data_IF_016565085733
#
_entry.id   IF_016565085733
#
_cell.length_a   1.000
_cell.length_b   1.000
_cell.length_c   1.000
_cell.angle_alpha   90.00
_cell.angle_beta   90.00
_cell.angle_gamma   90.00
#
_symmetry.space_group_name_H-M   'P 1'
#
loop_
_entity.id
_entity.type
_entity.pdbx_description
1 polymer ?
#
# COMPACT_ATOMS: atom_id res chain seq x y z
N UNK A 1 6.40 28.55 -20.60
CA UNK A 1 6.94 29.58 -20.78
C UNK A 1 8.24 28.88 -21.40
N UNK A 2 8.64 29.90 -22.18
CA UNK A 2 10.31 29.35 -23.29
C UNK A 2 11.22 30.31 -22.65
N UNK A 3 12.24 29.93 -21.60
CA UNK A 3 13.58 29.95 -21.53
C UNK A 3 13.86 31.12 -22.51
N UNK A 4 13.68 32.39 -21.77
CA UNK A 4 13.97 33.94 -22.63
C UNK A 4 15.25 34.31 -21.95
N UNK A 5 16.64 34.43 -22.33
CA UNK A 5 17.76 35.02 -21.88
C UNK A 5 17.33 36.25 -21.58
N UNK A 6 17.69 36.68 -20.46
CA UNK A 6 16.93 37.75 -19.74
C UNK A 6 17.93 38.90 -20.84
N UNK A 7 16.85 39.49 -21.37
CA UNK A 7 17.63 41.11 -21.89
C UNK A 7 17.22 42.26 -20.77
N UNK A 8 18.05 43.10 -20.66
CA UNK A 8 18.11 44.58 -19.77
C UNK A 8 16.91 44.94 -19.72
N UNK A 9 16.14 45.24 -20.77
CA UNK A 9 14.76 45.59 -20.63
C UNK A 9 13.44 44.76 -20.43
N UNK A 10 13.70 43.82 -20.49
CA UNK A 10 13.07 42.75 -20.22
C UNK A 10 12.83 42.54 -18.59
N UNK A 11 14.29 42.42 -17.67
CA UNK A 11 14.90 42.67 -16.65
C UNK A 11 13.77 44.14 -15.63
N UNK A 12 13.86 45.00 -16.50
CA UNK A 12 13.27 46.41 -15.81
C UNK A 12 11.80 46.02 -15.93
N UNK A 13 11.11 45.78 -16.91
CA UNK A 13 9.50 45.51 -17.13
C UNK A 13 9.09 44.50 -16.17
N UNK A 14 9.62 43.75 -15.83
CA UNK A 14 9.06 42.29 -14.52
C UNK A 14 9.95 42.24 -13.56
N UNK A 15 10.71 42.84 -13.40
CA UNK A 15 11.67 42.65 -11.89
C UNK A 15 11.54 44.46 -11.18
N UNK A 16 12.18 43.96 -9.84
CA UNK A 16 12.17 45.05 -8.65
C UNK A 16 13.19 45.80 -8.41
N UNK A 17 13.30 47.20 -9.05
CA UNK A 17 14.59 47.98 -8.74
C UNK A 17 15.02 48.17 -7.53
N UNK A 18 16.27 47.50 -7.15
CA UNK A 18 16.50 47.85 -5.38
C UNK A 18 18.28 47.93 -5.29
N UNK A 19 18.42 48.92 -4.39
CA UNK A 19 19.82 49.08 -3.97
C UNK A 19 20.65 47.71 -3.66
N UNK A 20 21.97 47.08 -3.88
CA UNK A 20 22.35 46.21 -3.05
C UNK A 20 22.46 46.00 -2.06
N UNK A 21 22.52 47.51 -1.31
CA UNK A 21 22.32 47.23 0.39
C UNK A 21 21.06 47.32 1.06
N UNK A 22 20.40 46.88 0.38
CA UNK A 22 18.98 47.39 0.70
C UNK A 22 18.24 48.65 1.13
N UNK A 23 18.92 49.51 0.48
CA UNK A 23 18.53 51.32 0.79
C UNK A 23 17.40 51.33 -0.11
N UNK A 24 16.36 51.73 0.76
CA UNK A 24 15.03 52.11 0.05
C UNK A 24 14.86 53.33 -0.93
N UNK A 25 14.20 53.08 -1.68
CA UNK A 25 14.34 54.05 -2.97
C UNK A 25 14.30 55.84 -2.59
N UNK A 26 13.13 55.81 -1.62
CA UNK A 26 13.16 57.13 -0.69
C UNK A 26 14.00 57.64 0.57
N UNK A 27 15.23 56.54 0.35
CA UNK A 27 16.38 57.08 1.31
C UNK A 27 17.13 57.61 0.57
N UNK A 28 17.49 56.88 -0.78
CA UNK A 28 18.05 57.37 -2.13
C UNK A 28 17.62 58.96 -2.33
N UNK A 29 16.50 59.28 -2.90
CA UNK A 29 15.92 60.20 -3.21
C UNK A 29 15.94 61.31 -2.10
N UNK A 30 16.65 61.36 -0.76
CA UNK A 30 16.23 62.24 0.41
C UNK A 30 17.95 62.24 0.05
N UNK A 31 19.23 61.50 0.45
CA UNK A 31 20.70 61.32 0.00
C UNK A 31 20.77 62.69 -1.11
N UNK A 32 20.13 62.09 -2.94
CA UNK A 32 19.98 62.96 -3.71
C UNK A 32 19.88 64.75 -3.14
N UNK A 33 18.39 64.98 -2.36
CA UNK A 33 18.26 65.88 -1.99
C UNK A 33 19.42 66.85 -1.24
N UNK A 34 20.00 66.06 -0.06
CA UNK A 34 21.24 66.18 0.60
C UNK A 34 21.71 66.89 -0.02
N UNK A 35 22.70 65.91 -1.22
CA UNK A 35 23.91 65.97 -1.64
C UNK A 35 23.65 67.93 -2.51
N UNK A 36 22.22 67.92 -3.44
CA UNK A 36 22.14 68.91 -3.84
C UNK A 36 21.99 70.47 -3.30
N UNK A 37 20.90 70.42 -2.30
CA UNK A 37 21.07 71.31 -1.15
C UNK A 37 22.11 71.68 -0.76
N UNK A 38 23.50 70.92 -0.16
CA UNK A 38 24.52 70.95 0.23
C UNK A 38 25.60 71.59 -0.92
N UNK A 39 25.24 71.18 -1.79
CA UNK A 39 25.85 71.83 -3.12
C UNK A 39 25.53 73.68 -3.02
N UNK A 40 24.52 73.44 -3.19
CA UNK A 40 23.53 74.53 -3.31
C UNK A 40 24.17 75.94 -2.32
N UNK A 41 24.09 75.53 -0.84
CA UNK A 41 24.83 76.17 -0.10
C UNK A 41 25.71 76.79 -0.03
N UNK A 42 26.87 75.96 -0.22
CA UNK A 42 28.12 76.13 -0.92
C UNK A 42 28.42 77.62 -1.89
N UNK A 43 27.62 77.14 -3.12
CA UNK A 43 27.75 78.42 -4.20
C UNK A 43 26.65 79.19 -3.43
N UNK A 44 25.56 79.65 -2.25
CA UNK A 44 25.65 80.78 -1.79
C UNK A 44 26.62 81.56 -0.94
N UNK A 45 27.61 80.87 -0.07
CA UNK A 45 28.53 81.68 0.14
C UNK A 45 29.67 81.78 -0.38
N UNK A 46 29.75 81.76 -1.81
CA UNK A 46 30.92 82.18 -2.51
C UNK A 46 31.26 83.27 -2.74
N UNK A 47 32.19 84.15 -2.36
CA UNK A 47 32.83 86.05 -2.41
C UNK A 47 32.72 86.17 -3.68
N UNK A 48 33.13 85.56 -4.43
CA UNK A 48 32.81 86.51 -5.90
C UNK A 48 31.80 86.89 -6.93
N UNK A 49 31.43 87.61 -7.30
CA UNK A 49 30.10 87.83 -8.12
C UNK A 49 30.29 87.40 -9.63
N UNK A 50 29.51 86.03 -9.78
CA UNK A 50 29.55 85.13 -10.58
C UNK A 50 27.97 85.15 -10.44
N UNK A 51 27.68 85.87 -11.97
CA UNK A 51 25.89 85.65 -12.63
C UNK A 51 25.01 84.63 -12.07
N UNK A 52 23.96 84.61 -11.93
CA UNK A 52 23.41 83.97 -11.42
C UNK A 52 22.84 82.03 -12.46
N UNK A 53 23.12 82.73 -13.82
CA UNK A 53 23.38 81.73 -14.90
C UNK A 53 24.51 80.53 -15.01
N UNK A 54 26.00 81.05 -14.50
CA UNK A 54 26.82 80.46 -13.89
C UNK A 54 27.13 79.50 -12.73
N UNK A 55 26.65 80.14 -11.89
CA UNK A 55 25.81 79.61 -10.31
C UNK A 55 24.79 78.38 -10.73
N UNK A 56 24.12 78.29 -11.47
CA UNK A 56 23.00 77.13 -11.78
C UNK A 56 23.97 76.41 -12.25
N UNK A 57 24.90 76.86 -13.54
CA UNK A 57 25.49 75.46 -14.11
C UNK A 57 26.45 74.76 -13.46
N UNK A 58 27.15 75.53 -12.90
CA UNK A 58 28.63 74.71 -11.61
C UNK A 58 27.74 73.93 -10.48
N UNK A 59 26.29 74.37 -9.89
CA UNK A 59 25.55 73.59 -9.26
C UNK A 59 25.08 72.11 -9.41
N UNK A 60 24.43 72.79 -10.82
CA UNK A 60 24.06 71.18 -11.81
C UNK A 60 25.01 70.40 -11.83
N UNK A 61 25.99 71.13 -12.61
CA UNK A 61 27.22 70.07 -12.81
C UNK A 61 28.12 69.52 -12.09
N UNK A 62 28.31 69.60 -10.54
CA UNK A 62 28.42 69.28 -9.55
C UNK A 62 27.64 68.40 -8.95
N UNK A 63 26.84 68.68 -8.45
CA UNK A 63 25.54 67.75 -7.91
C UNK A 63 25.20 66.80 -8.71
N UNK A 64 25.18 66.76 -10.50
CA UNK A 64 24.85 65.62 -11.24
C UNK A 64 26.29 64.71 -11.26
N UNK A 65 27.30 64.69 -10.76
CA UNK A 65 28.78 64.09 -10.42
C UNK A 65 28.52 63.63 -9.35
N UNK A 66 28.16 64.34 -8.19
CA UNK A 66 27.89 63.35 -6.57
C UNK A 66 26.89 62.61 -7.04
N UNK A 67 26.00 62.65 -7.67
CA UNK A 67 24.64 61.94 -7.45
C UNK A 67 25.14 60.72 -8.49
N UNK A 68 25.56 60.86 -9.81
CA UNK A 68 26.23 59.99 -10.45
C UNK A 68 27.22 58.54 -9.40
N UNK A 69 27.76 59.43 -8.86
CA UNK A 69 28.67 58.83 -8.03
C UNK A 69 28.19 57.86 -6.83
N UNK A 70 27.11 58.58 -6.52
CA UNK A 70 26.40 57.95 -5.47
C UNK A 70 25.71 56.84 -5.71
N UNK A 71 24.78 56.68 -6.93
CA UNK A 71 24.00 55.97 -7.66
C UNK A 71 24.83 55.05 -8.24
N UNK A 72 25.96 55.03 -8.91
CA UNK A 72 27.19 54.07 -8.61
C UNK A 72 27.40 53.12 -7.83
N UNK A 73 28.03 54.12 -6.53
CA UNK A 73 28.48 53.66 -4.94
C UNK A 73 27.34 52.68 -4.47
N UNK A 74 25.68 52.87 -4.74
CA UNK A 74 24.86 52.03 -4.29
C UNK A 74 24.88 51.16 -5.02
N UNK A 75 24.98 50.39 -6.19
CA UNK A 75 25.25 49.67 -6.90
C UNK A 75 23.67 49.09 -7.24
N UNK A 76 23.00 49.60 -8.34
CA UNK A 76 21.79 49.22 -8.50
C UNK A 76 21.63 48.08 -8.92
N UNK A 77 20.76 47.08 -8.79
CA UNK A 77 20.84 45.53 -9.19
C UNK A 77 18.60 45.50 -9.26
N UNK A 78 18.71 44.84 -9.98
CA UNK A 78 17.21 44.36 -10.53
C UNK A 78 17.02 43.79 -9.96
N UNK A 79 16.11 42.96 -9.16
CA UNK A 79 15.69 41.65 -8.78
C UNK A 79 14.89 41.30 -9.36
N UNK A 80 14.72 40.07 -10.02
CA UNK A 80 13.85 39.17 -10.78
C UNK A 80 13.73 37.88 -9.85
N UNK A 81 12.09 37.35 -10.18
CA UNK A 81 11.91 36.02 -9.26
C UNK A 81 11.62 35.22 -10.74
N UNK A 82 12.98 34.08 -10.48
CA UNK A 82 12.54 33.25 -11.38
C UNK A 82 11.95 31.81 -10.71
N UNK A 83 10.68 31.30 -11.09
CA UNK A 83 10.97 29.52 -11.27
C UNK A 83 11.43 28.70 -12.15
N UNK A 84 12.48 27.98 -11.59
CA UNK A 84 13.09 26.84 -12.58
C UNK A 84 12.38 25.98 -12.85
N UNK A 85 11.21 25.42 -13.91
CA UNK A 85 10.79 24.39 -14.30
C UNK A 85 11.96 23.63 -13.76
N UNK A 86 11.42 22.27 -13.76
CA UNK A 86 12.14 21.15 -13.36
C UNK A 86 13.15 20.81 -12.01
N UNK A 87 12.92 21.80 -11.29
CA UNK A 87 13.89 21.22 -10.07
C UNK A 87 13.18 20.86 -9.09
N UNK A 88 12.06 20.33 -9.22
CA UNK A 88 10.37 20.16 -8.45
C UNK A 88 10.07 18.15 -8.59
N UNK A 89 10.20 17.56 -7.90
CA UNK A 89 10.00 16.11 -8.32
C UNK A 89 8.87 15.63 -7.80
N UNK A 90 8.05 15.24 -9.09
CA UNK A 90 6.55 14.09 -8.58
C UNK A 90 6.97 13.09 -8.43
N UNK A 91 6.44 12.38 -7.06
CA UNK A 91 6.09 10.75 -7.22
C UNK A 91 4.99 10.83 -7.51
N UNK A 92 5.47 9.23 -8.68
CA UNK A 92 3.93 8.47 -8.97
C UNK A 92 4.08 6.93 -8.46
N UNK A 93 3.13 6.57 -7.60
CA UNK A 93 3.14 5.44 -7.30
C UNK A 93 1.33 4.51 -8.09
N UNK A 94 1.97 3.64 -8.66
CA UNK A 94 1.07 2.79 -8.96
C UNK A 94 0.60 1.28 -8.48
N UNK A 95 -0.34 1.61 -8.40
CA UNK A 95 -1.07 -0.78 -8.05
C UNK A 95 -0.50 -1.24 -9.11
N UNK A 96 0.09 -2.64 -8.96
CA UNK A 96 0.15 -3.38 -9.40
C UNK A 96 -0.33 -4.89 -9.00
N UNK A 97 -1.31 -4.51 -7.64
CA UNK A 97 -1.77 -6.06 -7.30
C UNK A 97 -3.13 -6.43 -8.19
N UNK A 98 -3.36 -7.87 -8.10
CA UNK A 98 -4.36 -8.76 -8.74
C UNK A 98 -5.66 -8.00 -8.85
N UNK A 99 -6.30 -6.99 -7.96
CA UNK A 99 -7.55 -6.23 -8.43
C UNK A 99 -7.04 -5.48 -9.87
N UNK A 100 -5.87 -5.30 -10.14
CA UNK A 100 -5.64 -4.37 -10.85
C UNK A 100 -5.83 -4.87 -12.13
N UNK A 101 -6.01 -5.97 -12.57
CA UNK A 101 -6.75 -6.96 -13.42
C UNK A 101 -7.81 -7.18 -13.62
N UNK A 102 -8.71 -6.62 -12.85
CA UNK A 102 -10.22 -6.85 -12.87
C UNK A 102 -10.65 -6.05 -14.30
N UNK A 103 -11.40 -6.54 -14.72
CA UNK A 103 -12.29 -5.62 -16.13
C UNK A 103 -14.13 -5.07 -15.91
N UNK A 104 -13.53 -4.07 -15.25
CA UNK A 104 -14.87 -3.56 -14.50
C UNK A 104 -14.70 -1.65 -15.05
N UNK A 105 -14.18 -1.42 -15.97
CA UNK A 105 -13.56 -0.47 -16.88
C UNK A 105 -15.07 -0.25 -17.73
N UNK A 106 -15.20 0.73 -18.26
CA UNK A 106 -16.04 0.76 -19.59
C UNK A 106 -15.44 0.09 -20.55
N UNK A 107 -16.40 -0.52 -21.53
CA UNK A 107 -15.71 -1.39 -22.48
C UNK A 107 -15.22 -2.75 -22.17
N UNK A 108 -15.22 -3.12 -21.29
CA UNK A 108 -14.55 -4.44 -20.44
C UNK A 108 -13.07 -4.50 -20.51
N UNK A 109 -12.76 -2.84 -20.16
CA UNK A 109 -11.05 -2.90 -20.29
C UNK A 109 -10.76 -3.17 -18.72
N UNK A 110 -8.92 -3.71 -18.38
CA UNK A 110 -8.66 -3.88 -16.94
C UNK A 110 -8.71 -2.77 -16.37
N UNK A 111 -8.78 -2.36 -15.32
CA UNK A 111 -8.57 -1.05 -14.68
C UNK A 111 -6.72 -0.62 -14.92
N UNK A 112 -5.34 -1.53 -14.94
CA UNK A 112 -4.80 -1.53 -15.27
C UNK A 112 -4.73 -0.82 -16.91
N UNK A 113 -5.26 -1.15 -17.69
CA UNK A 113 -5.08 -0.75 -19.62
C UNK A 113 -6.12 0.70 -19.34
N UNK A 114 -6.86 0.97 -18.28
CA UNK A 114 -7.15 2.60 -18.03
C UNK A 114 -6.16 3.25 -17.52
N UNK A 115 -5.65 2.63 -16.70
CA UNK A 115 -4.53 3.37 -16.02
C UNK A 115 -2.93 4.45 -17.64
N UNK A 116 -3.38 2.77 -18.15
CA UNK A 116 -1.94 2.96 -19.58
C UNK A 116 -2.63 3.85 -20.15
N UNK A 117 -3.74 3.67 -20.77
CA UNK A 117 -4.53 4.69 -21.17
C UNK A 117 -4.71 6.18 -21.05
N UNK A 118 -4.94 5.98 -19.83
CA UNK A 118 -5.36 7.30 -19.68
C UNK A 118 -4.70 8.74 -18.69
N UNK A 119 -3.15 7.85 -17.86
CA UNK A 119 -2.06 8.30 -17.40
C UNK A 119 -0.69 8.29 -18.39
N UNK A 120 -0.74 7.48 -18.58
CA UNK A 120 0.69 7.56 -20.14
C UNK A 120 0.26 7.88 -21.38
N UNK A 121 -0.99 7.45 -21.56
CA UNK A 121 -1.05 7.75 -23.38
C UNK A 121 -1.88 8.76 -24.05
N UNK A 122 -2.74 9.45 -22.73
CA UNK A 122 -3.49 10.39 -22.99
C UNK A 122 -2.47 11.85 -22.33
N UNK A 123 -1.89 11.59 -22.52
CA UNK A 123 -0.98 13.02 -22.17
C UNK A 123 -0.79 13.35 -20.65
N UNK A 124 -1.45 13.10 -19.61
CA UNK A 124 -1.18 13.43 -18.32
C UNK A 124 -0.15 13.22 -18.42
N UNK A 125 0.83 12.32 -18.09
CA UNK A 125 2.13 12.64 -17.50
C UNK A 125 3.00 13.82 -18.11
N UNK A 126 2.55 13.54 -19.71
CA UNK A 126 3.52 14.65 -20.78
C UNK A 126 3.11 16.00 -20.04
N UNK A 127 2.04 16.25 -19.92
CA UNK A 127 1.71 17.68 -19.10
C UNK A 127 2.37 17.78 -17.82
N UNK A 128 2.42 16.84 -17.02
CA UNK A 128 2.95 16.94 -15.84
C UNK A 128 4.59 16.91 -15.68
N UNK A 129 5.06 16.54 -16.57
CA UNK A 129 6.19 16.18 -16.94
C UNK A 129 7.17 17.82 -17.72
N UNK A 130 6.54 18.73 -18.12
CA UNK A 130 6.73 20.21 -18.14
C UNK A 130 7.06 20.92 -17.23
N UNK A 131 6.82 20.81 -15.82
CA UNK A 131 6.63 21.17 -14.69
C UNK A 131 7.39 20.47 -13.88
N UNK A 132 7.27 19.25 -13.83
CA UNK A 132 8.18 18.23 -12.67
C UNK A 132 8.95 17.48 -13.28
N UNK A 133 9.80 16.82 -12.18
CA UNK A 133 10.71 15.76 -12.45
C UNK A 133 9.74 14.20 -12.35
N UNK A 134 8.95 13.63 -13.02
CA UNK A 134 8.25 12.66 -12.57
C UNK A 134 9.35 11.03 -12.23
N UNK A 135 8.65 10.48 -11.02
CA UNK A 135 9.62 9.26 -10.47
C UNK A 135 8.39 8.27 -10.69
N UNK A 136 8.17 7.36 -11.46
CA UNK A 136 7.44 6.30 -11.44
C UNK A 136 8.07 4.55 -10.60
N UNK A 137 6.99 4.59 -9.61
CA UNK A 137 7.04 3.47 -8.46
C UNK A 137 5.82 2.26 -9.28
N UNK A 138 6.37 1.41 -9.00
CA UNK A 138 4.98 0.80 -8.83
C UNK A 138 4.65 -0.05 -7.25
N UNK A 139 4.02 -0.64 -6.77
CA UNK A 139 3.64 -1.60 -5.53
C UNK A 139 2.98 -2.49 -5.71
N UNK A 140 3.02 -3.29 -4.86
CA UNK A 140 2.22 -4.26 -4.46
C UNK A 140 2.35 -4.78 -3.53
N UNK A 141 3.02 -6.32 -2.74
CA UNK A 141 3.25 -6.49 -1.47
C UNK A 141 4.47 -5.40 -1.24
N UNK A 142 5.88 -5.90 -2.55
CA UNK A 142 6.95 -4.42 -2.76
C UNK A 142 6.59 -3.73 -3.41
N UNK A 143 7.21 -2.61 -3.07
CA UNK A 143 7.59 -2.14 -3.93
C UNK A 143 8.95 -1.28 -4.69
N UNK A 144 8.67 -1.08 -6.07
CA UNK A 144 9.75 -1.06 -7.17
C UNK A 144 9.81 -0.18 -8.15
N UNK A 145 10.74 0.73 -8.43
CA UNK A 145 10.75 1.97 -9.42
C UNK A 145 10.91 1.66 -10.60
N UNK A 146 10.20 1.93 -11.30
CA UNK A 146 9.77 1.49 -12.89
C UNK A 146 10.08 2.91 -13.68
N UNK A 147 10.81 2.05 -15.03
CA UNK A 147 11.11 3.44 -16.11
C UNK A 147 10.18 3.16 -17.03
N UNK A 148 9.05 3.64 -17.16
CA UNK A 148 7.71 3.68 -18.08
C UNK A 148 6.65 2.40 -17.30
N UNK A 149 6.25 2.05 -18.33
CA UNK A 149 5.39 0.90 -18.62
C UNK A 149 5.47 -0.41 -18.14
N UNK A 150 6.70 -0.58 -18.71
CA UNK A 150 7.51 -2.18 -19.00
C UNK A 150 7.92 -3.01 -17.90
N UNK A 151 7.58 -2.14 -16.90
CA UNK A 151 7.34 -2.58 -15.39
C UNK A 151 6.65 -3.34 -14.53
N UNK A 152 5.25 -3.24 -14.81
CA UNK A 152 4.17 -3.90 -14.51
C UNK A 152 3.93 -5.07 -14.85
N UNK A 153 4.15 -6.12 -13.74
CA UNK A 153 3.73 -7.42 -13.90
C UNK A 153 2.47 -8.59 -13.64
N UNK A 154 1.40 -7.55 -13.18
CA UNK A 154 0.23 -8.24 -12.63
C UNK A 154 -0.05 -9.51 -11.35
N UNK A 155 1.23 -9.61 -10.62
CA UNK A 155 1.60 -10.92 -9.76
C UNK A 155 0.87 -10.53 -8.54
N UNK A 156 1.27 -9.17 -8.44
CA UNK A 156 1.09 -8.80 -6.59
C UNK A 156 -0.50 -9.29 -6.37
N UNK A 157 0.02 -10.19 -5.09
CA UNK A 157 -0.90 -10.60 -4.33
C UNK A 157 -1.05 -9.89 -2.98
N UNK A 158 -0.78 -9.36 -2.82
CA UNK A 158 -1.21 -8.41 -2.08
C UNK A 158 -1.26 -6.35 -2.28
N UNK A 159 -1.42 -5.51 -1.79
CA UNK A 159 -1.35 -4.48 -1.92
C UNK A 159 -0.85 -3.32 -0.36
N UNK A 160 0.13 -2.75 -0.47
CA UNK A 160 0.84 -2.26 0.91
C UNK A 160 1.04 -0.62 0.73
N UNK A 161 0.23 -0.47 0.73
CA UNK A 161 0.41 1.43 0.53
C UNK A 161 1.65 1.95 1.54
N UNK A 162 1.56 1.45 3.19
CA UNK A 162 2.59 1.85 4.01
C UNK A 162 3.66 2.04 3.61
N UNK A 163 3.97 0.60 2.65
CA UNK A 163 5.33 -0.14 2.68
C UNK A 163 5.62 1.06 1.63
N UNK A 164 5.13 1.23 0.42
CA UNK A 164 5.02 2.10 -0.69
C UNK A 164 5.33 3.54 -0.34
N UNK A 165 4.99 4.09 0.42
CA UNK A 165 4.76 5.43 0.98
C UNK A 165 6.37 5.56 1.94
N UNK A 166 6.42 4.63 2.42
CA UNK A 166 8.24 4.31 3.14
C UNK A 166 8.78 4.29 2.12
N UNK A 167 9.11 3.18 1.37
CA UNK A 167 9.83 3.51 0.11
C UNK A 167 10.43 4.43 -0.98
N UNK A 168 8.88 4.92 -1.08
CA UNK A 168 9.12 6.40 -1.67
C UNK A 168 9.84 7.80 -1.49
N UNK A 169 9.44 7.32 0.11
CA UNK A 169 10.06 8.73 1.09
C UNK A 169 12.01 8.45 1.34
N UNK A 170 11.92 7.20 1.64
CA UNK A 170 13.68 7.10 1.24
C UNK A 170 14.32 7.23 0.16
N UNK A 171 13.44 6.82 -0.89
CA UNK A 171 14.27 7.12 -2.39
C UNK A 171 13.76 8.35 -2.71
N UNK A 172 13.09 9.39 -2.08
CA UNK A 172 12.89 10.62 -2.83
C UNK A 172 13.38 11.03 -2.03
N UNK A 173 14.17 10.64 -0.44
CA UNK A 173 14.40 11.76 0.44
C UNK A 173 16.00 12.84 -0.36
N UNK A 174 15.56 14.32 0.46
CA UNK A 174 16.79 14.86 0.25
C UNK A 174 16.73 15.44 -0.99
N UNK A 175 15.73 15.04 -1.84
CA UNK A 175 15.05 15.92 -3.37
C UNK A 175 14.14 16.81 -2.98
N UNK A 176 13.88 17.71 -3.55
CA UNK A 176 12.89 18.62 -3.70
C UNK A 176 11.47 18.07 -4.39
N UNK A 177 10.55 17.70 -3.33
CA UNK A 177 9.78 17.02 -3.54
C UNK A 177 8.33 17.33 -3.52
N UNK A 178 7.63 18.19 -4.24
CA UNK A 178 6.34 18.66 -4.57
C UNK A 178 5.46 17.63 -4.54
N UNK A 179 5.26 16.46 -4.64
CA UNK A 179 3.82 15.83 -3.96
C UNK A 179 4.48 14.40 -4.43
N UNK A 180 2.75 13.48 -4.27
CA UNK A 180 3.01 11.99 -4.37
C UNK A 180 1.30 12.14 -5.04
N UNK A 181 1.61 11.18 -6.29
CA UNK A 181 -0.01 10.71 -6.74
C UNK A 181 0.50 9.45 -6.78
N UNK A 182 -0.80 8.58 -5.72
CA UNK A 182 -1.10 7.03 -5.79
C UNK A 182 -1.96 6.79 -6.52
N UNK A 183 -2.15 5.68 -7.33
CA UNK A 183 -3.12 5.50 -7.92
C UNK A 183 -3.37 4.09 -7.72
N UNK A 184 -4.87 3.60 -7.10
CA UNK A 184 -5.21 2.33 -6.73
C UNK A 184 -6.46 1.96 -7.07
N UNK A 185 -6.87 1.23 -6.72
CA UNK A 185 -8.54 1.00 -6.43
C UNK A 185 -9.10 1.22 -4.61
N UNK A 186 -8.05 1.63 -4.03
CA UNK A 186 -8.29 1.65 -2.76
C UNK A 186 -8.46 0.74 -2.03
N UNK A 187 -7.78 -0.48 -2.57
CA UNK A 187 -8.04 -1.87 -1.42
C UNK A 187 -6.27 -1.89 -0.66
N UNK A 188 -6.46 -1.77 0.65
CA UNK A 188 -4.89 -2.10 1.48
C UNK A 188 -5.24 -3.26 2.58
N UNK A 189 -3.97 -4.12 1.84
CA UNK A 189 -4.10 -5.60 3.11
C UNK A 189 -2.68 -5.49 3.64
N UNK A 190 -1.59 -4.29 3.71
CA UNK A 190 -0.70 -3.90 4.68
C UNK A 190 -1.23 -4.11 5.80
N UNK A 191 0.17 -4.97 6.51
CA UNK A 191 -0.10 -4.94 7.89
C UNK A 191 -0.31 -3.37 8.95
N UNK A 192 0.33 -2.52 8.39
CA UNK A 192 0.10 -1.10 9.06
C UNK A 192 -0.72 -0.57 8.38
N UNK A 193 -1.44 0.24 8.71
CA UNK A 193 -2.36 1.32 8.20
C UNK A 193 -1.85 2.69 7.66
N UNK A 194 -1.83 3.01 6.39
CA UNK A 194 -1.22 4.06 5.88
C UNK A 194 -1.50 5.68 5.75
N UNK A 195 -2.35 5.90 6.72
CA UNK A 195 -2.64 7.06 7.50
C UNK A 195 -1.63 7.33 8.21
N UNK A 196 -0.74 6.47 8.73
CA UNK A 196 0.29 7.17 9.83
C UNK A 196 1.53 7.15 8.95
N UNK A 197 1.99 6.58 7.86
CA UNK A 197 2.96 6.98 6.83
C UNK A 197 2.65 8.42 6.34
N UNK A 198 1.32 8.33 5.70
CA UNK A 198 0.90 9.95 5.28
C UNK A 198 0.87 11.31 5.79
N UNK A 199 0.63 10.94 7.31
CA UNK A 199 0.75 11.98 8.12
C UNK A 199 2.03 12.72 8.31
N UNK A 200 3.21 12.03 8.06
CA UNK A 200 4.38 12.66 8.06
C UNK A 200 5.07 13.10 6.81
N UNK A 201 4.53 13.05 5.51
CA UNK A 201 4.57 13.87 4.06
C UNK A 201 3.69 15.25 4.59
N UNK A 202 2.08 14.85 5.47
CA UNK A 202 1.73 16.39 5.71
C UNK A 202 2.33 17.21 6.82
N UNK A 203 3.13 16.51 7.61
CA UNK A 203 3.81 17.51 8.43
C UNK A 203 5.10 18.16 7.92
N UNK A 204 5.55 17.35 6.88
CA UNK A 204 6.28 18.14 5.46
C UNK A 204 5.66 18.91 4.62
N UNK A 205 4.58 19.09 4.66
CA UNK A 205 3.68 19.65 3.56
C UNK A 205 4.08 19.21 1.99
N UNK A 206 3.99 17.54 2.25
CA UNK A 206 3.72 16.96 0.75
C UNK A 206 2.80 16.29 0.79
N UNK A 207 1.99 16.98 -0.33
CA UNK A 207 0.46 16.82 -0.68
C UNK A 207 0.51 15.30 -1.40
N UNK A 208 -0.26 14.81 -1.02
CA UNK A 208 -0.72 12.90 -1.49
C UNK A 208 -2.33 13.21 -2.36
N UNK A 209 -2.20 12.70 -3.72
CA UNK A 209 -3.13 13.33 -4.53
C UNK A 209 -3.49 11.80 -4.80
N UNK A 210 -4.39 10.91 -4.60
CA UNK A 210 -5.27 9.85 -4.84
C UNK A 210 -5.85 9.89 -5.87
N UNK A 211 -5.40 9.02 -6.63
CA UNK A 211 -6.39 8.87 -7.99
C UNK A 211 -7.19 6.99 -7.97
N UNK A 212 -8.62 6.82 -7.78
CA UNK A 212 -9.35 5.72 -7.11
C UNK A 212 -9.38 5.04 -8.99
N UNK A 213 -9.12 3.81 -8.89
CA UNK A 213 -9.10 3.40 -10.55
C UNK A 213 -10.30 2.12 -10.69
N UNK A 214 -11.09 1.73 -10.93
CA UNK A 214 -11.92 0.89 -11.00
C UNK A 214 -13.73 1.65 -10.78
N UNK A 215 -14.50 0.47 -10.55
CA UNK A 215 -15.95 1.52 -10.30
C UNK A 215 -16.34 1.31 -8.78
N UNK A 216 -16.94 2.51 -8.88
CA UNK A 216 -16.88 2.71 -7.30
C UNK A 216 -18.09 1.56 -6.69
N UNK A 217 -19.17 1.04 -7.46
CA UNK A 217 -20.38 -0.15 -7.11
C UNK A 217 -19.95 -1.09 -7.97
N UNK A 218 -20.34 -2.59 -7.68
CA UNK A 218 -20.23 -3.65 -8.85
C UNK A 218 -21.23 -3.62 -8.52
N UNK A 219 -22.55 -3.88 -9.69
CA UNK A 219 -23.69 -4.00 -9.19
C UNK A 219 -24.64 -6.08 -9.06
N UNK A 220 -23.50 -6.63 -9.66
CA UNK A 220 -23.64 -8.46 -9.35
C UNK A 220 -22.02 -8.88 -9.41
N UNK A 221 -22.26 -9.33 -8.32
CA UNK A 221 -21.32 -10.15 -8.20
C UNK A 221 -21.56 -11.29 -6.71
N UNK A 222 -20.70 -12.36 -6.91
CA UNK A 222 -20.71 -13.57 -5.69
C UNK A 222 -19.15 -13.57 -5.11
N UNK A 223 -18.90 -13.47 -3.56
CA UNK A 223 -17.76 -13.69 -3.40
C UNK A 223 -17.07 -14.84 -2.23
N UNK A 224 -16.63 -15.17 -2.33
CA UNK A 224 -15.96 -16.18 -0.98
C UNK A 224 -15.31 -15.18 0.08
N UNK A 225 -16.06 -15.27 1.26
CA UNK A 225 -15.61 -13.91 2.15
C UNK A 225 -14.49 -14.82 3.07
N UNK A 226 -15.15 -15.73 3.16
CA UNK A 226 -14.41 -16.67 4.08
C UNK A 226 -14.63 -18.10 4.30
N UNK A 227 -13.51 -18.58 4.34
CA UNK A 227 -13.48 -20.18 4.25
C UNK A 227 -12.79 -20.95 5.51
N UNK A 228 -13.49 -21.50 6.63
CA UNK A 228 -13.09 -22.40 7.97
C UNK A 228 -13.41 -24.33 7.49
N UNK A 229 -12.20 -24.58 7.62
CA UNK A 229 -11.85 -26.11 7.53
C UNK A 229 -10.85 -26.62 8.53
N UNK A 230 -11.26 -27.80 8.78
CA UNK A 230 -10.15 -28.27 10.03
C UNK A 230 -8.51 -28.57 9.21
N UNK A 231 -7.83 -28.14 9.30
CA UNK A 231 -6.40 -28.08 9.16
C UNK A 231 -6.10 -29.63 8.84
N UNK A 232 -6.23 -30.41 10.24
CA UNK A 232 -6.08 -31.72 9.87
C UNK A 232 -7.14 -32.69 10.71
N UNK A 233 -7.29 -33.34 10.11
CA UNK A 233 -8.32 -34.72 9.86
C UNK A 233 -7.54 -36.33 10.58
N UNK A 234 -8.74 -37.12 11.14
CA UNK A 234 -8.15 -38.30 10.88
C UNK A 234 -8.44 -38.99 10.04
N UNK A 235 -7.71 -40.00 9.34
CA UNK A 235 -7.74 -40.86 8.36
C UNK A 235 -9.79 -41.54 8.58
N UNK A 236 -10.20 -41.17 7.67
CA UNK A 236 -11.64 -41.56 7.28
C UNK A 236 -12.66 -41.00 8.22
N UNK A 237 -12.26 -39.96 8.60
CA UNK A 237 -13.41 -38.82 9.42
C UNK A 237 -14.02 -38.19 8.25
N UNK A 238 -15.40 -37.82 8.39
CA UNK A 238 -15.81 -36.56 7.78
C UNK A 238 -15.52 -35.73 8.54
N UNK A 239 -15.38 -34.24 7.53
CA UNK A 239 -15.78 -32.90 8.87
C UNK A 239 -16.51 -31.73 7.80
N UNK A 240 -16.78 -30.58 8.50
CA UNK A 240 -17.49 -29.92 7.72
C UNK A 240 -16.33 -28.77 7.29
N UNK A 241 -16.65 -28.08 5.91
CA UNK A 241 -16.28 -26.94 5.49
C UNK A 241 -17.14 -25.97 5.58
N UNK A 242 -16.84 -25.25 6.13
CA UNK A 242 -17.85 -23.43 6.64
C UNK A 242 -17.20 -22.97 5.60
N UNK A 243 -18.46 -22.19 4.30
CA UNK A 243 -18.29 -21.28 3.60
C UNK A 243 -19.16 -19.66 4.05
N UNK A 244 -18.60 -19.02 4.34
CA UNK A 244 -18.84 -17.48 3.88
C UNK A 244 -18.93 -17.06 2.76
N UNK A 245 -20.01 -16.80 1.99
CA UNK A 245 -20.74 -16.15 1.08
C UNK A 245 -21.23 -14.37 1.25
N UNK A 246 -20.60 -13.70 0.57
CA UNK A 246 -21.46 -12.52 0.19
C UNK A 246 -22.05 -12.20 -1.17
N UNK A 247 -22.71 -11.12 -1.29
CA UNK A 247 -23.14 -11.56 -2.42
C UNK A 247 -23.72 -9.82 -2.85
N UNK A 248 -24.42 -9.17 -4.38
CA UNK A 248 -24.93 -8.20 -4.39
C UNK A 248 -25.58 -8.70 -5.91
N UNK A 249 -27.07 -8.20 -6.12
CA UNK A 249 -27.54 -8.65 -7.34
C UNK A 249 -27.99 -10.31 -7.56
N UNK A 250 -28.44 -10.89 -6.75
CA UNK A 250 -28.51 -12.34 -7.29
C UNK A 250 -29.56 -13.34 -5.92
N UNK A 251 -30.09 -11.78 -5.08
CA UNK A 251 -30.98 -12.71 -3.90
C UNK A 251 -32.17 -13.44 -4.52
N UNK A 252 -31.87 -14.85 -3.50
CA UNK A 252 -33.00 -15.78 -3.91
C UNK A 252 -32.74 -16.79 -4.89
N UNK A 253 -31.39 -16.73 -5.65
CA UNK A 253 -30.99 -17.21 -6.77
C UNK A 253 -30.48 -19.30 -5.82
N UNK A 254 -30.39 -19.67 -7.25
CA UNK A 254 -30.08 -21.21 -6.11
C UNK A 254 -28.51 -20.93 -7.16
N UNK A 255 -27.25 -21.47 -6.53
CA UNK A 255 -25.93 -21.55 -7.16
C UNK A 255 -25.28 -22.89 -6.90
N UNK A 256 -24.20 -23.19 -7.51
CA UNK A 256 -23.83 -24.79 -7.14
C UNK A 256 -22.51 -24.36 -6.63
N UNK A 257 -22.72 -24.93 -4.98
CA UNK A 257 -20.82 -24.84 -4.56
C UNK A 257 -20.30 -25.78 -4.70
N UNK A 258 -19.01 -26.47 -5.20
CA UNK A 258 -18.51 -27.03 -5.66
C UNK A 258 -17.03 -27.09 -4.66
N UNK A 259 -16.39 -28.65 -4.04
CA UNK A 259 -15.01 -28.67 -3.60
C UNK A 259 -14.80 -29.79 -4.90
N UNK A 260 -13.42 -29.12 -5.30
CA UNK A 260 -12.44 -29.90 -6.26
C UNK A 260 -11.09 -30.20 -5.73
N UNK A 261 -10.45 -31.63 -6.04
CA UNK A 261 -9.44 -32.38 -5.47
C UNK A 261 -8.42 -32.20 -7.08
N UNK A 262 -7.98 -31.19 -7.19
CA UNK A 262 -7.29 -31.14 -8.86
C UNK A 262 -8.35 -31.42 -10.10
N UNK A 263 -8.71 -31.90 -10.51
CA UNK A 263 -9.67 -31.85 -11.93
C UNK A 263 -10.94 -32.47 -11.10
N UNK A 264 -11.33 -32.90 -10.26
CA UNK A 264 -12.46 -34.30 -9.84
C UNK A 264 -13.21 -33.55 -8.92
N UNK A 265 -14.62 -33.23 -8.79
CA UNK A 265 -15.18 -33.05 -7.90
C UNK A 265 -15.59 -33.80 -6.61
N UNK A 266 -15.45 -33.50 -5.49
CA UNK A 266 -15.54 -34.42 -4.08
C UNK A 266 -17.19 -34.04 -3.56
N UNK A 267 -17.09 -32.79 -3.77
CA UNK A 267 -18.40 -32.49 -3.35
C UNK A 267 -19.14 -31.88 -3.81
N UNK A 268 -20.27 -31.40 -3.85
CA UNK A 268 -21.32 -30.61 -4.23
C UNK A 268 -22.49 -30.10 -3.62
N UNK A 269 -23.19 -28.48 -3.09
CA UNK A 269 -23.97 -28.45 -2.71
C UNK A 269 -24.74 -27.40 -3.45
N UNK A 270 -26.16 -26.99 -3.65
CA UNK A 270 -26.65 -26.57 -4.47
C UNK A 270 -27.39 -25.30 -3.44
N UNK A 271 -26.82 -24.25 -3.00
CA UNK A 271 -27.73 -23.23 -1.78
C UNK A 271 -28.10 -22.41 -2.49
N UNK A 272 -29.25 -21.83 -1.86
CA UNK A 272 -29.76 -20.36 -1.77
C UNK A 272 -29.35 -19.19 -1.50
N UNK A 273 -29.33 -18.25 -2.13
CA UNK A 273 -28.54 -16.78 -1.76
C UNK A 273 -29.60 -15.86 -1.12
N UNK A 274 -28.67 -16.06 0.43
CA UNK A 274 -30.04 -14.64 1.13
C UNK A 274 -30.15 -13.45 0.62
N UNK A 275 -30.67 -12.78 1.60
CA UNK A 275 -30.31 -11.05 1.63
C UNK A 275 -28.91 -10.85 0.91
N UNK A 276 -29.30 -9.62 0.37
CA UNK A 276 -28.13 -9.22 -0.22
C UNK A 276 -27.05 -8.33 0.69
N UNK A 277 -25.63 -8.10 0.87
CA UNK A 277 -24.71 -7.38 1.59
C UNK A 277 -24.68 -7.80 3.24
N UNK A 278 -25.14 -8.72 3.26
CA UNK A 278 -25.08 -9.62 4.59
C UNK A 278 -24.39 -11.12 4.56
N UNK A 279 -22.93 -11.33 4.49
CA UNK A 279 -22.23 -12.69 4.21
C UNK A 279 -23.43 -13.97 5.39
N UNK A 280 -23.42 -14.89 4.70
CA UNK A 280 -24.32 -16.29 4.53
C UNK A 280 -23.56 -17.22 4.76
N UNK A 281 -23.39 -18.17 6.07
CA UNK A 281 -22.70 -19.51 5.93
C UNK A 281 -23.19 -20.61 5.65
N UNK A 282 -22.25 -21.15 4.70
CA UNK A 282 -23.01 -22.36 3.94
C UNK A 282 -21.61 -23.94 5.00
N UNK A 283 -22.38 -24.72 4.44
CA UNK A 283 -21.43 -26.44 5.16
C UNK A 283 -21.48 -27.02 4.62
N UNK A 284 -20.29 -27.21 4.36
CA UNK A 284 -20.30 -28.66 3.21
C UNK A 284 -19.50 -29.91 4.13
N UNK A 285 -19.61 -30.89 3.82
CA UNK A 285 -19.69 -32.38 4.37
C UNK A 285 -18.27 -32.60 3.78
N UNK A 286 -17.04 -33.34 3.88
CA UNK A 286 -15.62 -33.21 3.06
C UNK A 286 -15.42 -34.70 3.84
N UNK A 287 -15.10 -35.55 3.09
CA UNK A 287 -14.11 -37.24 3.23
C UNK A 287 -13.34 -37.24 2.68
N UNK A 288 -11.93 -37.19 2.78
CA UNK A 288 -10.53 -37.22 2.37
C UNK A 288 -10.60 -38.97 2.03
N UNK A 289 -10.18 -38.80 0.96
CA UNK A 289 -10.00 -40.05 0.45
C UNK A 289 -8.86 -41.09 0.38
N UNK A 290 -7.50 -39.92 0.01
CA UNK A 290 -6.29 -40.11 0.19
C UNK A 290 -5.33 -39.80 1.67
N UNK A 291 -4.86 -40.69 2.03
CA UNK A 291 -3.61 -40.27 3.56
C UNK A 291 -2.63 -39.69 3.51
N UNK A 292 -2.82 -38.35 2.73
CA UNK A 292 -1.87 -36.66 2.43
C UNK A 292 -2.11 -35.58 2.96
N UNK A 293 -0.90 -34.81 2.26
CA UNK A 293 -1.29 -33.64 2.19
C UNK A 293 -2.03 -33.05 1.26
N UNK A 294 -3.82 -33.02 0.96
CA UNK A 294 -4.74 -32.45 0.22
C UNK A 294 -4.71 -30.87 -0.15
N UNK A 295 -4.84 -30.38 -1.19
CA UNK A 295 -5.40 -29.16 -1.32
C UNK A 295 -6.13 -29.22 -2.35
N UNK A 296 -7.53 -28.97 -1.53
CA UNK A 296 -8.41 -28.44 -2.19
C UNK A 296 -9.21 -27.15 -2.79
N UNK A 297 -9.93 -27.19 -3.73
CA UNK A 297 -10.13 -25.74 -4.47
C UNK A 297 -11.61 -25.75 -4.15
N UNK A 298 -12.21 -24.46 -3.96
CA UNK A 298 -13.81 -24.56 -3.21
C UNK A 298 -13.85 -23.08 -4.22
N UNK A 299 -14.49 -23.58 -5.36
CA UNK A 299 -15.76 -23.32 -6.21
C UNK A 299 -16.74 -22.43 -6.26
N UNK A 300 -17.41 -21.50 -6.33
CA UNK A 300 -18.80 -20.94 -6.67
C UNK A 300 -18.87 -20.97 -7.94
N UNK A 301 -19.73 -21.35 -8.47
CA UNK A 301 -20.68 -21.24 -10.15
C UNK A 301 -20.76 -20.07 -10.61
N UNK A 302 -19.96 -19.71 -11.52
CA UNK A 302 -19.83 -18.07 -12.16
C UNK A 302 -21.40 -18.13 -12.90
N UNK A 303 -21.90 -16.91 -12.43
CA UNK A 303 -23.10 -16.43 -12.75
C UNK A 303 -22.97 -15.52 -14.09
N UNK A 304 -23.97 -15.30 -14.29
CA UNK A 304 -24.35 -14.31 -15.42
C UNK A 304 -24.41 -13.00 -15.02
N UNK A 305 -23.43 -11.94 -15.83
CA UNK A 305 -23.15 -10.72 -15.14
C UNK A 305 -22.21 -9.98 -14.34
N UNK A 306 -21.63 -11.42 -13.33
CA UNK A 306 -20.30 -11.02 -12.54
C UNK A 306 -19.40 -10.61 -13.13
N UNK A 307 -18.17 -9.75 -12.85
CA UNK A 307 -17.47 -9.31 -13.25
C UNK A 307 -16.05 -9.52 -12.42
N UNK A 308 -15.66 -9.89 -11.11
CA UNK A 308 -14.64 -10.45 -10.39
C UNK A 308 -15.26 -12.05 -10.25
N UNK A 309 -14.20 -13.05 -11.45
CA UNK A 309 -14.29 -14.30 -11.60
C UNK A 309 -13.40 -14.76 -10.42
N UNK A 310 -12.38 -13.82 -9.78
CA UNK A 310 -11.32 -14.53 -9.10
C UNK A 310 -11.76 -14.57 -7.64
N UNK A 311 -12.63 -13.78 -6.95
CA UNK A 311 -13.84 -14.68 -5.75
C UNK A 311 -13.94 -15.57 -5.63
N UNK A 312 -14.77 -15.88 -6.47
CA UNK A 312 -15.14 -17.43 -6.61
C UNK A 312 -14.70 -18.75 -6.78
N UNK A 313 -13.26 -18.67 -6.19
CA UNK A 313 -12.25 -20.07 -5.81
C UNK A 313 -11.19 -19.39 -4.41
N UNK A 314 -11.39 -20.79 -3.76
CA UNK A 314 -10.96 -20.45 -2.69
C UNK A 314 -10.16 -21.74 -2.51
N UNK A 315 -8.99 -21.96 -2.49
CA UNK A 315 -7.95 -22.80 -2.10
C UNK A 315 -7.60 -23.37 -0.45
N UNK A 316 -7.63 -24.33 -0.19
CA UNK A 316 -7.51 -24.82 1.54
C UNK A 316 -6.85 -26.45 1.26
N UNK A 317 -5.65 -26.10 2.20
CA UNK A 317 -4.68 -27.46 2.75
C UNK A 317 -5.17 -27.93 4.25
N UNK A 318 -5.73 -29.35 3.69
CA UNK A 318 -6.08 -30.22 4.73
C UNK A 318 -4.80 -31.28 4.82
N UNK A 319 -4.57 -31.79 6.04
CA UNK A 319 -3.77 -32.79 6.76
C UNK A 319 -4.60 -34.10 7.22
N UNK A 320 -4.17 -34.92 5.78
CA UNK A 320 -4.97 -36.14 6.31
C UNK A 320 -4.09 -37.54 6.43
N UNK A 321 -2.80 -36.83 6.87
CA UNK A 321 -1.19 -37.61 6.91
C UNK A 321 -1.85 -38.97 7.79
N UNK A 322 -1.30 -39.93 7.68
CA UNK A 322 -1.32 -41.22 8.88
C UNK A 322 -0.74 -40.77 9.96
N UNK A 323 -1.49 -40.73 11.00
CA UNK A 323 -0.68 -40.28 12.30
C UNK A 323 0.01 -41.64 12.73
N UNK A 324 0.84 -41.16 13.95
CA UNK A 324 0.76 -42.67 15.20
C UNK A 324 -0.38 -42.68 15.69
N UNK A 325 -0.92 -43.62 16.24
CA UNK A 325 -2.03 -43.83 17.20
C UNK A 325 -1.47 -42.59 18.68
N UNK A 326 -2.26 -41.83 18.97
CA UNK A 326 -2.28 -41.61 20.38
C UNK A 326 -2.58 -43.06 21.89
N UNK A 327 -0.77 -42.60 22.78
CA UNK A 327 -1.04 -43.46 23.22
C UNK A 327 -1.49 -43.52 24.39
N UNK A 328 -2.36 -44.04 25.27
CA UNK A 328 -2.64 -43.80 26.07
C UNK A 328 -2.67 -44.74 27.31
N UNK A 329 -2.57 -44.86 28.67
CA UNK A 329 -2.01 -45.74 29.37
C UNK A 329 -2.90 -45.65 30.58
N UNK A 330 -3.75 -46.80 30.93
CA UNK A 330 -4.61 -47.12 31.74
C UNK A 330 -4.38 -48.04 32.74
N UNK A 331 -4.32 -47.29 33.87
CA UNK A 331 -3.80 -47.94 35.39
C UNK A 331 -4.97 -48.17 36.07
N UNK A 332 -4.96 -49.37 36.62
CA UNK A 332 -6.09 -49.89 37.73
C UNK A 332 -5.04 -50.73 38.86
N UNK A 333 -5.96 -50.27 40.06
CA UNK A 333 -4.89 -51.22 41.47
C UNK A 333 -5.91 -52.08 41.30
N UNK A 334 -7.24 -52.50 40.67
CA UNK A 334 -7.64 -54.05 41.10
C UNK A 334 -8.81 -54.31 39.88
N UNK A 335 -8.19 -55.46 38.96
CA UNK A 335 -8.87 -55.80 37.92
C UNK A 335 -10.30 -55.34 38.24
N UNK A 336 -11.37 -54.53 37.44
CA UNK A 336 -12.67 -54.74 37.59
C UNK A 336 -13.21 -54.90 36.22
N UNK A 337 -14.51 -55.03 36.16
CA UNK A 337 -15.31 -55.66 34.64
C UNK A 337 -15.33 -54.17 33.96
N UNK A 338 -15.51 -53.22 34.56
CA UNK A 338 -15.03 -52.02 33.44
C UNK A 338 -14.42 -51.55 32.59
N UNK A 339 -13.10 -52.12 32.91
CA UNK A 339 -11.94 -52.16 32.13
C UNK A 339 -12.03 -53.28 31.03
N UNK A 340 -12.81 -54.07 30.75
CA UNK A 340 -12.87 -54.89 29.85
C UNK A 340 -13.78 -54.43 28.94
N UNK A 341 -15.28 -53.33 29.03
CA UNK A 341 -15.93 -52.62 28.53
C UNK A 341 -14.81 -51.64 27.85
N UNK A 342 -14.26 -50.88 28.56
CA UNK A 342 -13.15 -49.57 28.13
C UNK A 342 -12.24 -50.61 27.08
N UNK A 343 -11.74 -50.71 27.32
CA UNK A 343 -10.56 -51.67 26.09
C UNK A 343 -11.69 -52.25 24.90
N UNK A 344 -12.25 -52.71 25.14
CA UNK A 344 -13.28 -53.41 23.65
C UNK A 344 -13.92 -52.28 23.15
N UNK A 345 -14.49 -50.92 23.82
CA UNK A 345 -14.59 -49.51 22.82
C UNK A 345 -13.84 -49.12 22.53
N UNK A 346 -12.46 -49.28 22.61
CA UNK A 346 -11.37 -48.67 21.65
C UNK A 346 -10.52 -49.53 21.14
N UNK A 347 -11.09 -51.30 20.84
CA UNK A 347 -10.39 -52.08 20.04
C UNK A 347 -10.10 -51.70 18.55
N UNK A 348 -11.24 -51.29 18.51
CA UNK A 348 -11.68 -50.88 16.51
C UNK A 348 -10.80 -49.84 15.94
N UNK A 349 -10.77 -48.76 16.95
CA UNK A 349 -10.00 -46.82 17.32
C UNK A 349 -9.03 -47.22 16.58
N UNK A 350 -7.98 -47.32 15.15
CA UNK A 350 -6.82 -47.29 15.09
C UNK A 350 -6.47 -46.11 15.72
N UNK A 351 -7.01 -44.83 15.97
CA UNK A 351 -6.45 -43.27 16.49
C UNK A 351 -5.26 -43.49 17.62
N UNK A 352 -5.81 -44.55 18.34
CA UNK A 352 -6.00 -44.77 19.89
C UNK A 352 -4.72 -45.89 20.27
N UNK A 353 -3.89 -46.23 20.79
CA UNK A 353 -3.41 -46.97 21.51
C UNK A 353 -3.33 -46.90 22.84
N UNK A 354 -4.38 -48.21 23.61
CA UNK A 354 -4.38 -48.60 24.83
C UNK A 354 -3.55 -49.55 25.68
N UNK A 355 -2.81 -48.70 25.85
CA UNK A 355 -1.50 -49.90 26.73
C UNK A 355 -2.25 -49.84 28.38
N UNK A 356 -2.29 -50.63 28.67
CA UNK A 356 -3.11 -51.14 30.23
C UNK A 356 -1.94 -51.61 31.22
N UNK A 357 -2.11 -51.44 32.59
CA UNK A 357 -1.08 -51.69 33.36
C UNK A 357 -2.47 -52.00 34.78
N UNK A 358 -3.01 -53.14 35.22
CA UNK A 358 -3.55 -53.38 35.72
C UNK A 358 -2.61 -54.68 37.00
N UNK A 359 -2.91 -53.71 38.60
CA UNK A 359 -2.07 -54.60 39.63
C UNK A 359 -3.13 -56.04 39.88
N UNK A 360 -2.67 -57.16 39.89
CA UNK A 360 -3.54 -58.72 40.20
C UNK A 360 -2.53 -58.89 41.63
N UNK A 361 -1.86 -58.37 41.61
CA UNK A 361 -1.40 -58.52 43.24
C UNK A 361 -0.05 -57.85 44.05
N UNK A 362 0.51 -58.14 45.10
CA UNK A 362 1.82 -57.44 45.31
C UNK A 362 2.61 -57.59 44.03
N UNK A 363 3.41 -56.33 43.53
CA UNK A 363 4.28 -56.35 43.35
C UNK A 363 4.03 -57.42 41.93
N UNK A 364 2.24 -57.06 41.24
CA UNK A 364 2.44 -58.32 40.00
C UNK A 364 1.33 -57.18 39.18
N UNK A 365 1.86 -57.22 37.91
CA UNK A 365 1.15 -56.26 37.09
C UNK A 365 0.68 -56.92 35.76
N UNK A 366 -0.76 -57.11 35.62
CA UNK A 366 -1.22 -57.56 33.76
C UNK A 366 -0.45 -56.43 32.91
N UNK A 367 -0.36 -56.58 31.78
CA UNK A 367 0.11 -56.06 31.17
C UNK A 367 -0.58 -56.27 29.90
N UNK A 368 -1.04 -55.55 28.71
CA UNK A 368 -1.45 -55.79 27.95
C UNK A 368 -2.39 -54.08 26.51
N UNK A 369 -1.82 -54.46 25.80
CA UNK A 369 -1.82 -53.29 24.60
C UNK A 369 -0.38 -52.92 24.55
N UNK A 370 1.01 -53.43 25.03
CA UNK A 370 2.25 -53.10 24.93
C UNK A 370 2.40 -54.10 23.30
N UNK A 371 3.71 -53.28 22.86
CA UNK A 371 4.51 -53.26 21.39
C UNK A 371 5.70 -54.22 22.28
N UNK A 372 6.12 -54.53 23.33
CA UNK A 372 7.13 -55.00 23.55
C UNK A 372 6.76 -55.83 24.99
N UNK A 373 7.65 -57.38 25.22
CA UNK A 373 7.54 -57.99 26.69
C UNK A 373 8.35 -57.11 27.98
N UNK A 374 8.90 -56.04 27.37
CA UNK A 374 9.76 -55.31 27.97
C UNK A 374 9.32 -53.96 28.03
N UNK A 375 7.75 -53.24 27.72
CA UNK A 375 7.65 -52.17 27.83
C UNK A 375 6.25 -52.14 29.07
N UNK A 376 6.74 -51.19 29.75
CA UNK A 376 6.19 -50.83 31.00
C UNK A 376 6.64 -52.45 32.04
N UNK A 377 7.47 -52.84 31.97
CA UNK A 377 7.82 -53.76 32.70
C UNK A 377 8.87 -53.38 34.19
N UNK A 378 9.22 -52.33 33.95
CA UNK A 378 9.86 -51.46 35.31
C UNK A 378 8.97 -50.88 35.95
N UNK A 379 7.48 -50.57 35.59
CA UNK A 379 6.86 -49.50 36.21
C UNK A 379 6.72 -48.07 35.31
N UNK A 380 6.34 -47.15 36.46
CA UNK A 380 6.43 -45.91 35.62
C UNK A 380 7.89 -45.49 35.35
N UNK A 381 8.37 -44.58 34.31
CA UNK A 381 9.92 -43.85 34.34
C UNK A 381 9.81 -43.31 35.67
N UNK A 382 11.12 -43.42 36.35
CA UNK A 382 11.64 -42.90 37.97
C UNK A 382 11.76 -41.28 37.81
N UNK A 383 12.36 -41.19 36.20
CA UNK A 383 12.77 -39.80 35.64
C UNK A 383 12.07 -39.40 35.48
N UNK A 384 11.82 -37.98 35.19
CA UNK A 384 11.09 -36.90 34.37
C UNK A 384 11.72 -36.23 33.47
#
# INVERSE_FOLDING_TARGET
MQYTIPNLFTSIEEGTFSFAYGISPYLFSFLVALIVGAVWLTYLRTTRPLSTAWKTFFVVTRSSVLVILLFCLLRPVITTFQVAPQETYLGMLIDDSQSMSIEDLDAGQSRRQGIEENIFRNGLVDELSESFQIRTFRFDKETQRIAGLDGLTEEGTASSIDQALKYVDDQLNGLPLGGLVLVTDGADNGENDPVNQAQDFGNRQIPIFTVGVGQEEIPQDIGIVDVTAAKTVLEGSVFNVSVALDHRGYEGQEIELSIMDRDNQVESEVVILGAEGVPRRYELQLNPERPELIVYDLEVELQSGEIIEQNNSYSFLVDNTEKPPLDILYIEGHPRNEYKFIRRAVEDDRSLRLATYLQTGPEKFYRQGVESPTELSSGFPRDK
#
